data_IF_366597534702
#
_entry.id   IF_366597534702
#
_cell.length_a   1.000
_cell.length_b   1.000
_cell.length_c   1.000
_cell.angle_alpha   90.00
_cell.angle_beta   90.00
_cell.angle_gamma   90.00
#
_symmetry.space_group_name_H-M   'P 1'
#
loop_
_entity.id
_entity.type
_entity.pdbx_description
1 polymer ?
#
# COMPACT_ATOMS: atom_id res chain seq x y z
N UNK A 1 -15.24 23.28 -14.78
CA UNK A 1 -13.73 22.92 -14.42
C UNK A 1 -12.03 23.27 -15.22
N UNK A 2 -12.44 24.26 -15.49
CA UNK A 2 -11.12 24.86 -16.37
C UNK A 2 -10.08 25.83 -15.59
N UNK A 3 -10.19 25.97 -14.82
CA UNK A 3 -9.95 27.42 -13.80
C UNK A 3 -9.18 27.05 -12.73
N UNK A 4 -8.37 26.01 -12.34
CA UNK A 4 -7.73 25.75 -11.16
C UNK A 4 -6.43 26.25 -11.90
N UNK A 5 -5.97 26.28 -12.80
CA UNK A 5 -4.44 26.91 -13.12
C UNK A 5 -3.99 27.69 -13.97
N UNK A 6 -5.62 28.47 -14.39
CA UNK A 6 -5.32 29.38 -15.00
C UNK A 6 -4.57 30.88 -14.33
N UNK A 7 -3.61 31.34 -14.95
CA UNK A 7 -3.41 33.02 -14.50
C UNK A 7 -2.56 32.58 -12.97
N UNK A 8 -2.91 31.72 -12.64
CA UNK A 8 -1.60 31.34 -10.97
C UNK A 8 -0.03 31.21 -11.03
N UNK A 9 0.53 31.80 -9.92
CA UNK A 9 1.66 31.38 -9.60
C UNK A 9 1.57 30.35 -8.90
N UNK A 10 2.30 29.10 -9.47
CA UNK A 10 1.88 27.40 -9.12
C UNK A 10 3.30 27.34 -8.26
N UNK A 11 3.65 26.62 -7.23
CA UNK A 11 4.74 26.00 -6.50
C UNK A 11 4.41 24.50 -6.57
N UNK A 12 5.60 23.88 -6.93
CA UNK A 12 5.38 22.53 -6.96
C UNK A 12 6.33 21.91 -5.50
N UNK A 13 5.97 21.61 -4.77
CA UNK A 13 6.77 21.16 -3.05
C UNK A 13 6.82 19.90 -2.61
N UNK A 14 8.33 19.74 -2.54
CA UNK A 14 8.47 18.29 -2.25
C UNK A 14 8.73 17.64 -3.52
N UNK A 15 9.88 17.38 -4.60
CA UNK A 15 10.71 16.40 -5.90
C UNK A 15 10.47 15.25 -5.60
N UNK A 16 10.89 14.37 -6.23
CA UNK A 16 10.48 12.32 -6.49
C UNK A 16 10.04 12.19 -7.02
N UNK A 17 9.05 11.00 -7.52
CA UNK A 17 8.46 10.94 -8.25
C UNK A 17 7.39 11.30 -8.31
N UNK A 18 6.36 11.80 -7.26
CA UNK A 18 4.77 12.41 -7.64
C UNK A 18 5.14 14.00 -7.41
N UNK A 19 6.46 14.62 -7.16
CA UNK A 19 6.67 15.78 -7.75
C UNK A 19 7.45 16.04 -9.29
N UNK A 20 7.66 15.14 -9.50
CA UNK A 20 8.66 15.15 -11.37
C UNK A 20 7.30 15.16 -12.33
N UNK A 21 6.36 14.12 -11.87
CA UNK A 21 5.09 13.81 -12.53
C UNK A 21 4.30 15.26 -12.51
N UNK A 22 4.07 15.87 -11.34
CA UNK A 22 3.42 17.01 -11.18
C UNK A 22 4.44 17.94 -12.17
N UNK A 23 5.53 18.35 -12.27
CA UNK A 23 6.50 19.41 -13.14
C UNK A 23 6.57 18.68 -14.67
N UNK A 24 6.24 17.93 -14.65
CA UNK A 24 5.94 17.03 -16.31
C UNK A 24 4.48 17.47 -16.67
N UNK A 25 3.64 17.57 -16.22
CA UNK A 25 1.77 17.30 -15.75
C UNK A 25 1.47 18.93 -16.65
N UNK A 26 2.10 19.86 -15.46
CA UNK A 26 2.30 21.04 -15.39
C UNK A 26 2.96 21.68 -16.99
N UNK A 27 3.74 21.33 -17.07
CA UNK A 27 4.93 21.78 -18.42
C UNK A 27 3.92 21.32 -19.92
N UNK A 28 2.84 20.09 -19.70
CA UNK A 28 2.64 19.66 -21.07
C UNK A 28 1.80 20.37 -20.94
N UNK A 29 0.54 21.58 -20.03
CA UNK A 29 -0.35 22.24 -19.96
C UNK A 29 0.23 24.08 -20.39
N UNK A 30 1.74 24.14 -20.55
CA UNK A 30 2.04 25.33 -20.74
C UNK A 30 2.60 26.15 -19.54
N UNK A 31 2.51 25.45 -18.34
CA UNK A 31 2.32 26.19 -17.31
C UNK A 31 3.91 25.92 -16.59
N UNK A 32 4.84 27.46 -16.13
CA UNK A 32 6.09 27.13 -15.41
C UNK A 32 6.19 26.96 -14.45
N UNK A 33 6.19 26.04 -13.26
CA UNK A 33 6.19 26.07 -11.54
C UNK A 33 7.16 26.91 -11.37
N UNK A 34 7.34 27.11 -10.02
CA UNK A 34 8.91 27.26 -9.06
C UNK A 34 8.37 25.69 -8.64
N UNK A 35 9.94 25.46 -8.10
CA UNK A 35 9.88 24.49 -7.26
C UNK A 35 10.84 24.61 -6.38
N UNK A 36 10.45 23.99 -4.99
CA UNK A 36 11.02 23.74 -4.16
C UNK A 36 11.09 22.42 -3.30
N UNK A 37 11.95 22.23 -3.00
CA UNK A 37 12.60 21.01 -1.82
C UNK A 37 13.17 21.16 -0.56
N UNK A 38 12.92 20.37 0.50
CA UNK A 38 13.38 20.45 1.72
C UNK A 38 15.13 19.83 2.03
N UNK A 39 15.33 19.17 0.76
CA UNK A 39 16.31 18.31 0.16
C UNK A 39 17.40 19.16 -0.33
N UNK A 40 18.67 19.46 -0.48
CA UNK A 40 19.47 20.09 -0.86
C UNK A 40 19.85 19.04 -2.71
N UNK A 41 19.57 18.01 -2.38
CA UNK A 41 19.73 17.26 -3.55
C UNK A 41 18.67 16.05 -3.62
N UNK A 42 17.17 16.43 -3.97
CA UNK A 42 16.13 15.86 -4.39
C UNK A 42 16.31 15.12 -6.12
N UNK A 43 16.03 13.55 -5.69
CA UNK A 43 16.16 12.79 -6.63
C UNK A 43 15.08 13.40 -7.77
N UNK A 44 15.82 13.43 -9.05
CA UNK A 44 15.28 13.92 -10.35
C UNK A 44 15.34 14.67 -10.81
N UNK A 45 16.02 15.74 -9.70
CA UNK A 45 15.94 17.08 -10.52
C UNK A 45 16.92 17.08 -11.86
N UNK A 46 17.76 16.45 -12.04
CA UNK A 46 18.64 17.11 -13.27
C UNK A 46 17.49 16.13 -14.36
N UNK A 47 16.69 15.35 -14.28
CA UNK A 47 15.50 15.97 -15.61
C UNK A 47 14.91 16.77 -15.75
N UNK A 48 14.86 17.93 -15.08
CA UNK A 48 14.27 19.22 -15.20
C UNK A 48 14.93 20.16 -15.34
N UNK A 49 15.05 20.65 -16.78
CA UNK A 49 15.48 22.19 -17.45
C UNK A 49 15.82 23.19 -16.81
N UNK A 50 16.60 24.49 -15.96
CA UNK A 50 16.23 24.96 -15.50
C UNK A 50 15.11 26.07 -16.03
N UNK A 51 15.18 26.23 -17.72
CA UNK A 51 14.57 27.40 -18.10
C UNK A 51 13.22 26.70 -18.53
N UNK A 52 12.89 25.49 -18.09
CA UNK A 52 11.51 25.36 -18.06
C UNK A 52 10.53 25.78 -16.91
N UNK A 53 11.30 25.89 -15.86
CA UNK A 53 10.81 26.60 -14.59
C UNK A 53 10.68 28.15 -14.17
N UNK A 54 10.11 28.32 -13.07
CA UNK A 54 10.10 29.60 -12.73
C UNK A 54 11.48 30.14 -12.09
N UNK A 55 11.50 28.59 -11.05
CA UNK A 55 13.02 29.08 -10.10
C UNK A 55 12.74 27.63 -9.46
N UNK A 56 14.10 27.51 -9.09
CA UNK A 56 14.27 26.32 -7.76
C UNK A 56 15.03 26.70 -6.83
N UNK A 57 14.23 25.89 -5.50
CA UNK A 57 14.97 26.99 -4.34
C UNK A 57 14.60 25.41 -3.28
N UNK A 58 16.21 25.06 -2.98
CA UNK A 58 16.99 23.87 -1.99
C UNK A 58 16.80 24.17 -1.06
N UNK A 59 16.56 23.51 0.11
CA UNK A 59 16.92 23.31 1.75
C UNK A 59 15.44 24.07 2.04
N UNK A 60 15.86 24.86 3.36
CA UNK A 60 14.67 25.19 3.95
C UNK A 60 13.46 25.88 3.55
N UNK A 61 12.08 25.83 3.74
CA UNK A 61 11.28 25.98 3.25
C UNK A 61 10.77 27.68 3.27
N UNK A 62 11.44 28.82 2.31
CA UNK A 62 11.12 29.79 2.67
C UNK A 62 9.42 30.02 2.62
N UNK A 63 8.76 30.87 3.70
CA UNK A 63 7.47 30.96 3.83
C UNK A 63 7.00 32.32 3.17
N UNK A 64 7.65 33.42 3.21
CA UNK A 64 7.76 34.52 2.55
C UNK A 64 7.50 33.69 1.03
N UNK A 65 8.39 33.42 0.40
CA UNK A 65 7.96 32.97 -0.78
C UNK A 65 6.81 32.25 -1.26
N UNK A 66 6.52 31.40 -0.50
CA UNK A 66 5.26 30.50 -0.44
C UNK A 66 3.99 31.13 -0.11
N UNK A 67 3.72 32.23 1.04
CA UNK A 67 2.98 32.99 0.62
C UNK A 67 2.88 33.76 -0.86
N UNK A 68 3.66 33.69 -1.78
CA UNK A 68 3.25 34.56 -2.74
C UNK A 68 2.76 33.97 -3.55
N UNK A 69 2.89 32.54 -3.55
CA UNK A 69 1.99 31.33 -4.38
C UNK A 69 0.77 31.41 -4.56
N UNK A 70 -0.38 31.37 -5.18
CA UNK A 70 -2.03 31.39 -5.49
C UNK A 70 -2.28 29.64 -5.30
N UNK A 71 -1.69 28.97 -6.18
CA UNK A 71 -1.72 27.13 -5.72
C UNK A 71 -0.03 26.89 -5.14
N UNK A 72 -0.35 25.67 -4.07
CA UNK A 72 0.50 24.98 -4.06
C UNK A 72 0.77 23.37 -4.25
N UNK A 73 1.43 22.78 -4.99
CA UNK A 73 1.27 21.06 -4.76
C UNK A 73 1.79 20.56 -4.19
N UNK A 74 1.74 19.85 -3.09
CA UNK A 74 2.42 19.23 -1.81
C UNK A 74 2.50 17.76 -2.57
N UNK A 75 3.98 17.33 -2.71
CA UNK A 75 4.31 15.71 -2.63
C UNK A 75 3.90 15.54 -1.15
N UNK A 76 3.42 13.76 -1.60
CA UNK A 76 2.36 13.29 -0.37
C UNK A 76 3.67 13.34 1.20
N UNK A 77 4.69 13.06 0.57
CA UNK A 77 6.11 12.95 1.56
C UNK A 77 6.37 14.07 2.18
N UNK A 78 5.79 15.28 2.17
CA UNK A 78 5.94 16.11 3.20
C UNK A 78 4.49 16.73 3.39
N UNK A 79 4.28 16.91 4.75
CA UNK A 79 3.55 17.23 5.93
C UNK A 79 2.75 18.46 5.81
N UNK A 80 1.87 18.28 5.30
CA UNK A 80 1.07 20.17 4.81
C UNK A 80 0.58 20.47 6.37
N UNK A 81 0.90 20.39 7.84
CA UNK A 81 0.92 20.85 8.85
C UNK A 81 2.55 21.76 9.09
N UNK A 82 3.37 21.49 7.97
CA UNK A 82 4.89 22.13 7.92
C UNK A 82 4.56 24.04 7.97
N UNK A 83 5.04 24.42 9.37
CA UNK A 83 5.12 26.16 9.47
C UNK A 83 5.04 26.55 7.77
N UNK A 84 5.45 26.85 7.35
CA UNK A 84 5.46 27.25 6.21
C UNK A 84 4.80 27.45 4.73
N UNK A 85 3.92 25.95 4.77
CA UNK A 85 2.96 25.90 4.20
C UNK A 85 1.62 26.29 4.75
N UNK A 86 1.84 26.21 5.82
CA UNK A 86 0.18 26.56 7.27
C UNK A 86 0.65 28.23 7.13
N UNK A 87 1.70 28.66 7.00
CA UNK A 87 1.48 30.81 6.43
C UNK A 87 1.04 30.49 5.51
N UNK A 88 1.69 30.17 4.19
CA UNK A 88 0.77 30.28 3.12
C UNK A 88 -0.41 30.08 2.70
N UNK A 89 -0.78 28.98 3.39
CA UNK A 89 -2.19 29.01 3.15
C UNK A 89 -3.51 30.37 4.29
N UNK A 90 -2.81 30.22 4.99
CA UNK A 90 -3.07 31.39 6.13
C UNK A 90 -3.03 32.91 4.99
N UNK A 91 -2.58 33.16 4.26
CA UNK A 91 -2.07 33.98 3.26
C UNK A 91 -3.17 34.45 1.81
N UNK A 92 -3.73 32.68 2.03
CA UNK A 92 -4.86 32.85 0.86
C UNK A 92 -4.53 31.96 -0.20
N UNK A 93 -3.23 30.94 -0.06
CA UNK A 93 -2.64 30.06 -1.01
C UNK A 93 -3.70 28.84 -1.12
N UNK A 94 -4.11 28.48 -2.53
CA UNK A 94 -4.61 27.11 -2.35
C UNK A 94 -3.49 25.64 -2.09
N UNK A 95 -3.44 25.08 -1.41
CA UNK A 95 -2.51 23.72 -0.97
C UNK A 95 -3.38 22.80 -1.18
N UNK A 96 -2.86 22.14 -2.36
CA UNK A 96 -3.46 20.57 -2.49
C UNK A 96 -2.41 19.65 -2.68
N UNK A 97 -2.71 18.21 -3.76
CA UNK A 97 -1.99 17.34 -3.48
C UNK A 97 -1.75 16.97 -4.97
N UNK A 98 -1.04 15.82 -5.55
CA UNK A 98 -1.36 15.51 -7.05
C UNK A 98 -3.12 14.52 -7.26
N UNK A 99 -3.05 13.71 -6.55
CA UNK A 99 -4.04 13.28 -6.35
C UNK A 99 -5.43 14.27 -7.42
N UNK A 100 -5.91 15.32 -5.72
CA UNK A 100 -6.64 16.19 -6.29
C UNK A 100 -6.57 17.22 -7.54
N UNK A 101 -5.11 17.26 -8.11
CA UNK A 101 -4.79 17.66 -9.32
C UNK A 101 -5.26 16.50 -10.01
N UNK A 102 -5.33 15.71 -10.12
CA UNK A 102 -5.63 14.51 -11.26
C UNK A 102 -7.22 14.54 -10.64
N UNK A 103 -7.96 14.66 -9.97
CA UNK A 103 -9.06 14.71 -9.78
C UNK A 103 -9.98 15.87 -10.80
N UNK A 104 -9.24 17.06 -10.82
CA UNK A 104 -10.04 18.11 -11.22
C UNK A 104 -10.05 18.35 -12.72
N UNK A 105 -8.85 17.02 -13.80
CA UNK A 105 -8.77 16.72 -15.08
C UNK A 105 -9.11 15.48 -15.42
N UNK A 106 -9.31 14.38 -14.58
CA UNK A 106 -9.85 13.12 -14.65
C UNK A 106 -11.49 13.35 -15.04
N UNK A 107 -11.72 12.51 -16.39
CA UNK A 107 -13.04 12.51 -16.81
C UNK A 107 -13.76 10.82 -16.42
N UNK A 108 -12.84 9.88 -16.95
CA UNK A 108 -12.86 8.86 -16.55
C UNK A 108 -13.53 7.83 -15.05
N UNK A 109 -14.21 6.89 -15.21
CA UNK A 109 -14.22 5.95 -13.71
C UNK A 109 -13.22 5.81 -13.15
N UNK A 110 -13.59 5.99 -11.89
CA UNK A 110 -11.90 5.28 -10.58
C UNK A 110 -12.53 4.73 -9.33
N UNK A 111 -11.79 3.45 -9.42
CA UNK A 111 -11.89 2.90 -7.80
C UNK A 111 -10.53 3.12 -7.31
N UNK A 112 -10.59 3.75 -5.59
CA UNK A 112 -10.13 3.29 -5.03
C UNK A 112 -10.00 2.50 -3.67
N UNK A 113 -8.57 2.67 -3.49
CA UNK A 113 -8.21 1.30 -2.73
C UNK A 113 -7.18 2.28 -1.52
N UNK A 114 -7.62 2.17 -0.54
CA UNK A 114 -6.82 2.63 0.66
C UNK A 114 -6.89 1.71 2.10
N UNK A 115 -6.09 1.20 3.04
CA UNK A 115 -5.80 0.78 4.50
C UNK A 115 -4.23 0.47 4.87
N UNK A 116 -4.60 -0.05 5.97
CA UNK A 116 -2.58 0.20 6.31
C UNK A 116 -1.77 -0.86 5.58
N UNK A 117 -3.15 -2.13 5.48
CA UNK A 117 -2.36 -3.28 4.76
C UNK A 117 -3.49 -3.94 3.50
N UNK A 118 -2.44 -4.40 2.89
CA UNK A 118 -3.41 -4.89 1.59
C UNK A 118 -3.69 -4.26 0.54
N UNK A 119 -3.20 -3.07 0.38
CA UNK A 119 -4.12 -1.89 -0.66
C UNK A 119 -3.25 -2.01 -2.03
N UNK A 120 -1.70 -2.61 -2.17
CA UNK A 120 -1.12 -3.12 -3.52
C UNK A 120 -1.69 -4.29 -4.40
N UNK A 121 -2.09 -4.80 -3.42
CA UNK A 121 -2.69 -6.24 -3.48
C UNK A 121 -4.01 -6.38 -4.68
N UNK A 122 -4.95 -5.45 -3.53
CA UNK A 122 -6.12 -5.54 -4.18
C UNK A 122 -6.24 -4.60 -5.55
N UNK A 123 -5.53 -3.27 -5.08
CA UNK A 123 -5.31 -2.07 -6.48
C UNK A 123 -4.39 -3.51 -7.63
N UNK A 124 -3.96 -4.20 -7.75
CA UNK A 124 -2.82 -5.03 -8.61
C UNK A 124 -4.18 -6.37 -8.76
N UNK A 125 -4.90 -6.59 -8.21
CA UNK A 125 -5.99 -7.60 -8.37
C UNK A 125 -7.07 -7.07 -9.45
N UNK A 126 -7.56 -5.92 -8.57
CA UNK A 126 -8.56 -4.97 -9.62
C UNK A 126 -8.60 -4.80 -10.55
N UNK A 127 -7.09 -4.14 -11.21
CA UNK A 127 -6.60 -4.11 -12.27
C UNK A 127 -6.70 -4.78 -13.14
N UNK A 128 -6.12 -6.17 -12.74
CA UNK A 128 -6.14 -7.48 -13.70
C UNK A 128 -7.48 -7.71 -13.82
N UNK A 129 -8.56 -7.85 -13.10
CA UNK A 129 -9.64 -8.53 -12.74
C UNK A 129 -11.07 -7.52 -14.28
N UNK A 130 -10.01 -5.82 -14.06
CA UNK A 130 -11.12 -5.60 -15.07
C UNK A 130 -10.46 -5.41 -16.65
N UNK A 131 -8.95 -5.97 -16.60
CA UNK A 131 -8.11 -5.85 -17.96
C UNK A 131 -8.58 -7.42 -18.19
N UNK A 132 -8.79 -8.57 -17.43
CA UNK A 132 -9.31 -9.61 -18.05
C UNK A 132 -11.00 -9.53 -18.28
N UNK A 133 -11.77 -8.89 -17.92
CA UNK A 133 -12.93 -8.19 -18.43
C UNK A 133 -12.89 -7.55 -20.10
N UNK A 134 -11.94 -7.42 -20.56
CA UNK A 134 -11.24 -6.12 -21.50
C UNK A 134 -11.53 -5.19 -21.37
N UNK A 135 -11.96 -4.24 -20.00
CA UNK A 135 -11.52 -3.36 -19.80
C UNK A 135 -10.11 -2.25 -19.40
N UNK A 136 -9.85 -1.44 -20.25
CA UNK A 136 -8.69 -1.11 -20.22
C UNK A 136 -7.84 -0.15 -18.91
N UNK A 137 -8.19 -1.08 -17.96
CA UNK A 137 -7.68 -0.43 -16.68
C UNK A 137 -6.31 -0.21 -16.35
N UNK A 138 -5.83 0.83 -15.48
CA UNK A 138 -4.31 1.32 -15.44
C UNK A 138 -4.71 1.21 -14.07
N UNK A 139 -3.71 0.62 -12.95
CA UNK A 139 -3.40 0.80 -11.80
C UNK A 139 -2.37 1.70 -11.42
N UNK A 140 -2.74 3.11 -10.82
CA UNK A 140 -1.63 4.27 -10.19
C UNK A 140 -1.86 5.03 -8.99
N UNK A 141 -0.96 5.70 -8.32
CA UNK A 141 -1.27 6.08 -7.16
C UNK A 141 -0.05 6.49 -6.40
N UNK A 142 0.16 5.99 -4.94
CA UNK A 142 1.18 5.61 -4.32
C UNK A 142 2.07 4.85 -4.57
N UNK A 143 2.41 3.55 -5.36
CA UNK A 143 3.00 2.84 -5.79
C UNK A 143 2.91 2.63 -7.25
N UNK A 144 4.11 2.30 -8.17
CA UNK A 144 4.19 2.19 -9.50
C UNK A 144 4.07 3.98 -9.84
N UNK A 145 3.06 3.68 -10.76
CA UNK A 145 2.87 4.66 -11.82
C UNK A 145 2.52 6.19 -10.87
N UNK A 146 3.07 7.26 -10.98
CA UNK A 146 2.06 8.62 -10.53
C UNK A 146 0.90 8.68 -11.00
N UNK A 147 0.15 9.26 -10.42
CA UNK A 147 -1.12 9.53 -10.57
C UNK A 147 -1.55 10.75 -11.83
N UNK A 148 -0.32 11.22 -12.09
CA UNK A 148 -0.21 12.60 -13.03
C UNK A 148 0.40 11.91 -14.57
N UNK A 149 0.92 10.85 -14.35
CA UNK A 149 1.52 10.10 -15.21
C UNK A 149 0.60 9.38 -15.95
N UNK A 150 -0.31 8.94 -15.39
CA UNK A 150 -1.13 7.94 -15.61
C UNK A 150 -2.14 8.89 -16.74
N UNK A 151 -2.77 9.84 -16.53
CA UNK A 151 -3.27 10.95 -17.14
C UNK A 151 -3.18 10.69 -18.48
N UNK A 152 -1.81 10.79 -18.55
CA UNK A 152 -0.90 10.87 -20.40
C UNK A 152 -1.51 9.19 -21.36
N UNK A 153 -1.74 8.29 -20.42
CA UNK A 153 -2.41 7.16 -20.92
C UNK A 153 -3.79 7.05 -21.56
N UNK A 154 -3.86 7.81 -22.63
CA UNK A 154 -5.20 7.98 -23.55
C UNK A 154 -6.16 6.78 -23.55
N UNK A 155 -6.07 5.44 -23.89
CA UNK A 155 -6.23 4.02 -23.77
C UNK A 155 -7.05 3.78 -22.74
N UNK A 156 -6.49 4.64 -21.22
CA UNK A 156 -7.34 4.50 -20.31
C UNK A 156 -8.94 4.47 -20.51
N UNK A 157 -9.51 3.27 -19.78
CA UNK A 157 -10.80 3.19 -19.80
C UNK A 157 -11.31 3.23 -17.69
N UNK A 158 -10.85 3.27 -17.43
CA UNK A 158 -10.92 2.93 -16.07
C UNK A 158 -9.53 2.85 -15.02
N UNK A 159 -9.17 3.93 -14.28
CA UNK A 159 -8.40 4.03 -13.08
C UNK A 159 -8.31 3.22 -12.00
N UNK A 160 -7.53 2.69 -11.10
CA UNK A 160 -7.62 1.70 -10.29
C UNK A 160 -6.33 2.58 -9.40
N UNK A 161 -6.93 3.08 -8.41
CA UNK A 161 -5.69 4.27 -7.70
C UNK A 161 -5.75 3.71 -5.97
N UNK A 162 -4.38 2.99 -6.05
CA UNK A 162 -3.76 2.92 -4.63
C UNK A 162 -3.63 4.71 -3.98
N UNK A 163 -4.31 4.83 -3.09
CA UNK A 163 -4.37 6.24 -2.21
C UNK A 163 -3.71 5.67 -0.84
N UNK A 164 -2.39 6.45 -0.43
CA UNK A 164 -2.10 6.73 0.67
C UNK A 164 -3.21 7.61 1.83
N UNK A 165 -2.88 7.65 3.28
CA UNK A 165 -3.74 8.66 4.03
C UNK A 165 -3.14 9.74 3.78
N UNK A 166 -1.55 10.49 3.73
CA UNK A 166 -1.14 11.61 3.14
C UNK A 166 -1.92 12.19 1.75
N UNK A 167 -1.75 11.31 0.99
CA UNK A 167 -2.84 11.77 -0.40
C UNK A 167 -3.82 12.18 -0.56
N UNK A 168 -4.60 11.52 1.01
CA UNK A 168 -6.02 11.45 0.68
C UNK A 168 -6.46 12.79 1.86
N UNK A 169 -4.96 13.19 2.66
CA UNK A 169 -5.44 14.99 3.42
C UNK A 169 -5.67 15.51 2.45
N UNK A 170 -4.84 15.83 0.83
CA UNK A 170 -4.94 16.91 0.19
C UNK A 170 -6.35 16.62 -0.97
N UNK A 171 -7.11 15.38 -1.05
CA UNK A 171 -7.64 15.15 -1.87
C UNK A 171 -9.35 15.57 -1.44
N UNK A 172 -9.93 16.58 -2.18
CA UNK A 172 -11.04 16.92 -1.73
C UNK A 172 -12.26 16.60 -3.24
N UNK A 173 -11.76 16.96 -4.36
CA UNK A 173 -12.76 16.38 -5.38
C UNK A 173 -13.13 15.12 -5.90
N UNK A 174 -12.28 14.16 -5.94
CA UNK A 174 -12.05 13.01 -6.29
C UNK A 174 -13.29 12.60 -6.18
N UNK A 175 -13.93 11.82 -7.76
CA UNK A 175 -15.37 11.46 -7.87
C UNK A 175 -15.07 9.56 -8.04
N UNK A 176 -15.67 8.74 -7.30
CA UNK A 176 -15.20 7.52 -7.09
C UNK A 176 -16.35 6.88 -7.43
N UNK A 177 -16.56 5.55 -8.71
CA UNK A 177 -17.36 4.74 -8.64
C UNK A 177 -17.70 3.69 -7.82
N UNK A 178 -16.28 3.56 -6.84
CA UNK A 178 -16.00 2.54 -5.62
C UNK A 178 -14.60 3.19 -5.03
N UNK A 179 -14.97 3.11 -3.63
CA UNK A 179 -13.88 3.29 -2.82
C UNK A 179 -13.44 1.87 -2.04
N UNK A 180 -12.57 1.52 -1.30
CA UNK A 180 -12.36 0.86 -0.07
C UNK A 180 -11.14 1.38 0.81
N UNK A 181 -11.98 1.13 2.38
CA UNK A 181 -10.55 1.05 3.21
C UNK A 181 -10.57 -0.41 3.64
N UNK A 182 -9.62 -0.85 3.34
CA UNK A 182 -9.37 -2.58 3.94
C UNK A 182 -9.23 -2.55 5.32
N UNK A 183 -7.95 -1.67 6.29
CA UNK A 183 -8.44 -2.46 7.46
C UNK A 183 -7.46 -0.74 7.98
N UNK A 184 -7.30 -0.54 9.31
CA UNK A 184 -6.81 0.45 10.03
C UNK A 184 -6.12 -0.31 11.02
N UNK A 185 -4.44 -0.31 11.14
CA UNK A 185 -3.75 -0.61 11.95
C UNK A 185 -2.48 0.06 12.69
N UNK A 186 -1.75 0.44 12.95
CA UNK A 186 -1.42 1.35 13.65
C UNK A 186 0.38 1.11 12.71
N UNK A 187 0.70 2.54 11.85
CA UNK A 187 1.28 2.89 10.92
C UNK A 187 1.94 4.48 11.10
N UNK A 188 2.41 5.26 10.45
CA UNK A 188 3.04 6.22 10.64
C UNK A 188 2.76 7.48 11.62
N UNK A 189 3.49 6.64 13.20
CA UNK A 189 3.11 7.19 14.61
C UNK A 189 3.58 8.46 14.37
N UNK A 190 4.94 8.48 13.49
CA UNK A 190 5.95 9.63 13.46
C UNK A 190 5.12 11.50 12.60
N UNK A 191 3.93 10.85 12.20
CA UNK A 191 3.05 11.85 11.12
C UNK A 191 1.63 12.37 11.97
N UNK A 192 1.27 11.45 12.90
CA UNK A 192 -0.62 11.45 13.54
C UNK A 192 0.11 11.43 15.00
N UNK A 193 -0.97 12.22 15.55
CA UNK A 193 -1.14 12.11 16.81
C UNK A 193 -1.52 11.27 17.51
N UNK A 194 -2.42 10.15 16.76
CA UNK A 194 -2.49 8.69 17.30
C UNK A 194 -3.16 8.41 16.34
N UNK A 195 -4.07 7.01 16.50
CA UNK A 195 -4.40 6.19 15.35
C UNK A 195 -5.92 6.76 15.42
N UNK A 196 -6.34 7.55 15.75
CA UNK A 196 -7.91 8.09 15.65
C UNK A 196 -7.90 8.75 14.25
N UNK A 197 -6.61 10.13 14.40
CA UNK A 197 -5.87 11.11 13.63
C UNK A 197 -5.78 9.97 11.81
N UNK A 198 -5.32 9.01 12.13
CA UNK A 198 -5.14 8.11 11.18
C UNK A 198 -6.14 8.04 10.46
N UNK A 199 -6.84 7.26 10.98
CA UNK A 199 -7.96 6.65 10.72
C UNK A 199 -9.01 7.80 10.09
N UNK A 200 -8.57 9.05 10.60
CA UNK A 200 -9.71 9.86 9.85
C UNK A 200 -9.23 10.49 8.76
N UNK A 201 -7.98 10.85 8.49
CA UNK A 201 -7.43 10.70 7.06
C UNK A 201 -7.64 9.66 6.12
N UNK A 202 -7.72 8.09 6.14
CA UNK A 202 -8.59 6.97 5.45
C UNK A 202 -9.72 7.34 5.00
N UNK A 203 -11.17 7.88 6.01
CA UNK A 203 -12.27 8.11 5.95
C UNK A 203 -12.68 8.81 5.37
N UNK A 204 -11.47 10.07 4.53
CA UNK A 204 -11.73 10.78 3.73
C UNK A 204 -11.99 9.64 2.37
N UNK A 205 -11.30 8.65 2.27
CA UNK A 205 -11.66 7.99 0.53
C UNK A 205 -12.97 7.94 0.35
N UNK A 206 -14.13 7.79 0.92
CA UNK A 206 -15.26 7.65 0.82
C UNK A 206 -16.21 8.64 0.14
N UNK A 207 -15.50 10.10 0.73
CA UNK A 207 -15.67 11.23 0.08
C UNK A 207 -16.26 11.04 -1.28
N UNK A 208 -17.12 11.25 -1.86
CA UNK A 208 -17.71 11.51 -3.39
C UNK A 208 -17.53 10.09 -3.57
N UNK A 209 -17.42 8.59 -3.22
CA UNK A 209 -17.60 7.54 -3.94
C UNK A 209 -19.02 7.10 -4.01
N UNK A 210 -19.58 6.70 -4.81
CA UNK A 210 -20.93 5.96 -5.10
C UNK A 210 -20.82 4.91 -4.78
N UNK A 211 -20.03 3.65 -4.19
CA UNK A 211 -20.03 2.35 -3.67
C UNK A 211 -18.71 2.57 -2.75
N UNK A 212 -18.98 2.53 -1.07
CA UNK A 212 -17.73 2.54 -0.04
C UNK A 212 -18.11 1.18 0.29
N UNK A 213 -17.13 0.27 0.13
CA UNK A 213 -16.79 -0.85 0.77
C UNK A 213 -15.70 -0.78 1.55
N UNK A 214 -16.07 -2.07 2.68
CA UNK A 214 -15.37 -1.17 4.39
C UNK A 214 -15.17 -2.87 4.67
N UNK A 215 -14.24 -2.87 5.58
CA UNK A 215 -14.15 -4.29 6.36
C UNK A 215 -14.78 -4.47 7.79
N UNK A 216 -15.97 -4.97 7.61
CA UNK A 216 -17.20 -4.84 8.37
C UNK A 216 -16.69 -6.39 10.28
N UNK A 217 -15.37 -6.71 10.27
CA UNK A 217 -14.71 -7.05 11.32
C UNK A 217 -13.59 -5.81 11.75
N UNK A 218 -13.34 -4.76 11.22
CA UNK A 218 -12.47 -3.34 11.48
C UNK A 218 -13.27 -2.47 11.65
N UNK A 219 -13.53 -1.93 12.81
CA UNK A 219 -14.92 -0.34 13.47
C UNK A 219 -14.25 0.83 12.34
N UNK A 220 -12.81 0.89 12.36
CA UNK A 220 -12.36 2.06 11.87
C UNK A 220 -12.62 2.15 10.46
N UNK A 221 -12.60 1.34 9.69
CA UNK A 221 -12.67 1.57 8.25
C UNK A 221 -14.25 1.20 7.84
N UNK A 222 -15.94 1.63 8.99
CA UNK A 222 -16.97 1.80 8.63
C UNK A 222 -17.17 3.20 8.06
N UNK A 223 -17.84 3.21 6.66
CA UNK A 223 -17.85 4.81 6.71
C UNK A 223 -18.73 5.39 6.92
N UNK A 224 -18.71 6.68 7.32
CA UNK A 224 -18.97 8.15 7.89
C UNK A 224 -20.06 8.50 6.98
N UNK A 225 -19.68 8.33 5.80
CA UNK A 225 -20.64 9.40 4.84
C UNK A 225 -21.50 8.75 4.51
N UNK A 226 -22.70 9.79 3.78
CA UNK A 226 -23.73 8.60 3.48
C UNK A 226 -23.69 8.57 1.80
N UNK A 227 -23.58 6.85 1.41
CA UNK A 227 -23.46 6.88 0.21
C UNK A 227 -23.92 5.29 0.48
N UNK A 228 -24.17 4.55 -0.75
CA UNK A 228 -24.04 2.81 -0.44
C UNK A 228 -22.88 2.43 -0.41
N UNK A 229 -23.01 1.39 0.98
CA UNK A 229 -22.14 0.58 1.85
C UNK A 229 -22.19 -0.75 1.26
N UNK A 230 -21.44 -1.46 1.29
CA UNK A 230 -20.82 -2.82 1.36
C UNK A 230 -19.68 -2.98 2.72
N UNK A 231 -20.42 -3.65 3.16
CA UNK A 231 -19.77 -4.75 4.65
C UNK A 231 -19.21 -5.82 3.90
N UNK A 232 -17.79 -5.83 3.74
CA UNK A 232 -17.22 -7.23 3.67
C UNK A 232 -16.79 -8.28 4.95
N UNK A 233 -17.41 -9.07 5.23
CA UNK A 233 -16.59 -10.30 6.49
C UNK A 233 -16.12 -11.68 5.49
N UNK A 234 -15.62 -12.56 6.35
CA UNK A 234 -15.28 -13.74 5.58
C UNK A 234 -16.15 -14.70 6.15
N UNK A 235 -16.58 -14.32 7.04
CA UNK A 235 -17.86 -15.43 7.96
C UNK A 235 -19.11 -14.86 7.86
N UNK A 236 -19.08 -13.17 7.92
CA UNK A 236 -20.94 -12.90 7.61
C UNK A 236 -21.44 -12.73 6.66
N UNK A 237 -21.72 -13.27 5.55
CA UNK A 237 -22.39 -13.48 4.66
C UNK A 237 -23.90 -12.80 3.97
N UNK A 238 -24.28 -11.67 5.11
CA UNK A 238 -25.07 -11.13 4.73
C UNK A 238 -25.65 -9.90 3.81
N UNK A 239 -23.90 -9.63 3.38
CA UNK A 239 -24.17 -8.71 2.11
C UNK A 239 -24.21 -9.25 1.34
N UNK A 240 -23.82 -10.54 0.49
CA UNK A 240 -23.47 -11.32 -0.07
C UNK A 240 -22.07 -11.88 -0.60
N UNK A 241 -21.30 -10.93 0.32
CA UNK A 241 -19.68 -11.36 -0.10
C UNK A 241 -19.03 -12.25 1.25
N UNK A 242 -18.60 -13.25 1.37
CA UNK A 242 -17.95 -13.90 2.35
C UNK A 242 -16.84 -15.48 1.84
N UNK A 243 -17.00 -16.10 2.72
CA UNK A 243 -16.30 -17.84 2.65
C UNK A 243 -17.74 -18.45 2.64
N UNK A 244 -17.97 -19.51 1.91
CA UNK A 244 -19.33 -20.37 2.25
C UNK A 244 -18.94 -21.77 1.93
N UNK A 245 -19.02 -22.78 2.92
CA UNK A 245 -19.08 -24.21 2.72
C UNK A 245 -20.56 -24.45 1.55
N UNK A 246 -19.48 -25.02 0.74
CA UNK A 246 -20.67 -26.11 -0.29
C UNK A 246 -19.71 -27.53 -0.39
N UNK A 247 -20.22 -28.59 -0.32
CA UNK A 247 -19.86 -29.78 -0.51
C UNK A 247 -18.89 -30.43 0.45
N UNK A 248 -18.30 -29.70 1.32
CA UNK A 248 -17.31 -30.28 2.08
C UNK A 248 -16.26 -29.29 1.79
N UNK A 249 -16.49 -27.91 0.76
CA UNK A 249 -15.03 -27.31 0.64
C UNK A 249 -15.43 -25.67 0.83
N UNK A 250 -14.56 -24.88 0.80
CA UNK A 250 -14.97 -23.89 0.94
C UNK A 250 -15.07 -22.78 -0.19
N UNK A 251 -16.43 -21.86 -0.62
CA UNK A 251 -16.11 -21.65 -1.86
C UNK A 251 -16.14 -19.70 -1.24
N UNK A 252 -15.67 -19.38 -2.14
CA UNK A 252 -15.72 -17.46 -1.96
C UNK A 252 -17.30 -17.45 -2.65
N UNK A 253 -17.70 -16.56 -1.77
CA UNK A 253 -19.72 -16.29 -2.11
C UNK A 253 -19.33 -14.50 -2.47
N UNK A 254 -19.86 -13.64 -3.91
CA UNK A 254 -19.34 -12.57 -4.26
C UNK A 254 -20.98 -12.56 -4.18
N UNK A 255 -21.34 -10.98 -4.61
CA UNK A 255 -22.46 -10.52 -5.11
C UNK A 255 -23.97 -11.69 -4.94
N UNK A 256 -23.81 -12.39 -3.65
CA UNK A 256 -25.00 -13.64 -3.40
C UNK A 256 -24.31 -14.50 -4.31
N UNK A 257 -23.95 -15.17 -4.72
CA UNK A 257 -22.99 -16.35 -5.66
C UNK A 257 -22.02 -16.95 -5.27
N UNK A 258 -21.39 -18.17 -5.40
CA UNK A 258 -20.37 -18.77 -5.16
C UNK A 258 -19.55 -18.74 -6.24
N UNK A 259 -18.43 -18.27 -6.65
CA UNK A 259 -17.76 -17.69 -7.71
C UNK A 259 -16.66 -19.05 -7.98
N UNK A 260 -15.80 -19.35 -6.94
CA UNK A 260 -15.63 -20.28 -7.20
C UNK A 260 -14.53 -20.68 -5.40
N UNK A 261 -14.09 -22.33 -5.62
CA UNK A 261 -13.16 -23.06 -4.76
C UNK A 261 -11.93 -22.14 -4.17
N UNK A 262 -12.16 -21.79 -2.55
CA UNK A 262 -10.94 -21.09 -2.49
C UNK A 262 -10.05 -22.07 -2.61
N UNK A 263 -9.30 -23.36 -2.42
CA UNK A 263 -8.43 -23.82 -3.11
C UNK A 263 -8.37 -23.73 -4.18
N UNK A 264 -8.85 -22.92 -5.40
CA UNK A 264 -8.67 -22.45 -6.49
C UNK A 264 -8.00 -21.26 -6.43
N UNK A 265 -7.60 -20.53 -5.89
CA UNK A 265 -7.38 -19.44 -5.50
C UNK A 265 -5.47 -19.05 -5.56
N UNK A 266 -4.77 -18.82 -6.25
CA UNK A 266 -3.47 -18.75 -6.40
C UNK A 266 -2.89 -17.74 -5.25
N UNK A 267 -3.37 -17.11 -4.68
CA UNK A 267 -2.68 -16.55 -3.28
C UNK A 267 -3.44 -17.00 -2.32
N UNK A 268 -2.65 -17.55 -1.12
CA UNK A 268 -2.81 -18.36 -0.18
C UNK A 268 -2.96 -17.23 1.43
N UNK A 269 -4.02 -17.60 2.36
CA UNK A 269 -4.59 -17.07 3.24
C UNK A 269 -5.50 -16.27 3.73
N UNK A 270 -6.00 -16.25 4.96
CA UNK A 270 -7.73 -15.47 4.89
C UNK A 270 -7.51 -13.81 4.67
N UNK A 271 -6.29 -13.52 4.72
CA UNK A 271 -6.23 -11.74 4.80
C UNK A 271 -6.13 -11.85 3.20
N UNK A 272 -5.88 -13.27 2.24
CA UNK A 272 -5.57 -12.76 0.68
C UNK A 272 -7.23 -12.96 0.04
N UNK A 273 -7.72 -14.01 1.29
CA UNK A 273 -9.45 -14.16 0.79
C UNK A 273 -10.37 -12.52 1.03
N UNK A 274 -9.84 -12.06 1.77
CA UNK A 274 -10.32 -11.04 1.93
C UNK A 274 -10.02 -9.83 0.92
N UNK A 275 -8.46 -9.31 0.80
CA UNK A 275 -8.80 -9.02 -0.56
C UNK A 275 -9.34 -9.19 -2.15
N UNK A 276 -9.45 -10.90 -1.87
CA UNK A 276 -10.31 -11.08 -3.39
C UNK A 276 -11.43 -10.73 -3.44
N UNK A 277 -12.26 -10.76 -2.02
CA UNK A 277 -13.62 -10.30 -1.64
C UNK A 277 -13.70 -8.67 -1.89
N UNK A 278 -12.66 -8.19 -1.44
CA UNK A 278 -12.40 -6.52 -1.93
C UNK A 278 -12.21 -5.93 -3.49
N UNK A 279 -11.33 -6.80 -4.00
CA UNK A 279 -10.98 -6.31 -5.53
C UNK A 279 -12.21 -7.12 -6.39
N UNK A 280 -13.03 -8.21 -6.14
CA UNK A 280 -14.35 -8.24 -6.73
C UNK A 280 -15.01 -7.56 -6.72
N UNK A 281 -15.13 -7.11 -5.39
CA UNK A 281 -16.31 -6.05 -5.11
C UNK A 281 -16.46 -4.61 -6.26
N UNK A 282 -14.97 -4.55 -5.84
CA UNK A 282 -14.78 -3.05 -6.54
C UNK A 282 -14.52 -3.27 -8.05
N UNK A 283 -14.31 -4.31 -8.33
CA UNK A 283 -13.68 -4.29 -10.20
C UNK A 283 -15.55 -4.74 -10.83
N UNK A 284 -16.38 -5.47 -9.65
CA UNK A 284 -17.79 -5.69 -10.03
C UNK A 284 -18.20 -4.32 -10.41
N UNK A 285 -18.05 -3.27 -9.23
CA UNK A 285 -18.95 -2.07 -9.47
C UNK A 285 -18.25 -0.89 -10.78
N UNK A 286 -16.89 -1.68 -11.45
CA UNK A 286 -16.28 -1.16 -12.31
C UNK A 286 -16.66 -1.53 -13.91
N UNK A 287 -17.50 -2.35 -13.60
CA UNK A 287 -18.18 -3.40 -15.22
C UNK A 287 -17.29 -4.42 -15.48
N UNK A 288 -16.76 -4.98 -14.35
CA UNK A 288 -15.91 -6.02 -14.61
C UNK A 288 -16.72 -7.52 -15.09
N UNK A 289 -16.77 -8.50 -15.30
CA UNK A 289 -17.26 -9.99 -15.65
C UNK A 289 -17.08 -10.90 -14.43
N UNK A 290 -18.12 -11.62 -13.79
CA UNK A 290 -18.03 -12.53 -12.76
C UNK A 290 -16.93 -13.80 -13.15
N UNK A 291 -16.91 -14.14 -14.73
CA UNK A 291 -16.02 -14.56 -15.28
C UNK A 291 -14.73 -14.57 -15.31
N UNK A 292 -14.65 -13.20 -15.48
CA UNK A 292 -12.87 -12.54 -15.47
C UNK A 292 -12.81 -12.59 -13.97
N UNK A 293 -13.56 -12.27 -12.99
CA UNK A 293 -12.61 -12.37 -11.65
C UNK A 293 -12.41 -13.77 -11.04
N UNK A 294 -13.14 -14.78 -11.70
CA UNK A 294 -12.71 -16.20 -11.40
C UNK A 294 -11.60 -16.41 -12.12
N UNK A 295 -11.68 -16.07 -13.50
CA UNK A 295 -10.20 -16.57 -14.27
C UNK A 295 -8.91 -15.79 -13.33
N UNK A 296 -8.82 -14.62 -13.06
CA UNK A 296 -8.07 -13.75 -12.25
C UNK A 296 -7.36 -14.27 -10.97
N UNK A 297 -8.63 -14.26 -10.34
CA UNK A 297 -8.21 -15.12 -8.60
C UNK A 297 -7.65 -16.73 -9.00
N UNK A 298 -7.64 -17.30 -10.04
CA UNK A 298 -6.84 -18.70 -10.22
C UNK A 298 -5.31 -18.27 -11.19
N UNK A 299 -5.25 -16.99 -11.47
CA UNK A 299 -3.95 -17.22 -12.44
C UNK A 299 -2.54 -15.72 -11.63
N UNK A 300 -3.73 -15.14 -10.70
CA UNK A 300 -2.72 -13.92 -10.20
C UNK A 300 -1.41 -14.73 -9.70
N UNK A 301 -0.42 -14.25 -9.97
CA UNK A 301 1.02 -14.47 -9.21
C UNK A 301 0.90 -13.69 -8.23
N UNK A 302 0.65 -12.76 -7.12
CA UNK A 302 0.62 -12.11 -6.15
C UNK A 302 1.76 -10.88 -6.65
N UNK A 303 2.50 -10.53 -5.80
CA UNK A 303 3.28 -9.32 -6.16
C UNK A 303 4.76 -9.47 -5.60
N UNK A 304 5.49 -9.16 -5.64
CA UNK A 304 7.15 -9.36 -5.12
C UNK A 304 7.20 -9.26 -3.82
N UNK A 305 7.80 -9.77 -3.07
CA UNK A 305 7.95 -9.30 -1.66
C UNK A 305 6.78 -9.26 -1.15
N UNK A 306 5.54 -9.91 -1.15
CA UNK A 306 4.40 -10.24 -0.53
C UNK A 306 3.54 -11.60 -0.44
N UNK A 307 4.29 -12.35 0.58
CA UNK A 307 4.28 -13.46 1.00
C UNK A 307 4.41 -14.79 -0.52
N UNK A 308 5.66 -14.22 -0.97
CA UNK A 308 6.08 -14.33 -1.98
C UNK A 308 6.89 -15.75 -2.02
N UNK A 309 6.40 -16.69 -2.60
CA UNK A 309 7.06 -17.91 -2.52
C UNK A 309 8.85 -17.96 -2.89
N UNK A 310 9.44 -17.54 -2.10
CA UNK A 310 10.50 -17.69 -3.35
C UNK A 310 11.42 -19.18 -3.99
N UNK A 311 11.34 -20.13 -3.11
CA UNK A 311 11.70 -21.44 -3.49
C UNK A 311 11.00 -22.71 -2.28
N UNK A 312 11.25 -23.37 -2.98
CA UNK A 312 11.46 -24.67 -1.53
C UNK A 312 12.21 -26.10 -2.03
N UNK A 313 12.85 -26.26 -1.00
CA UNK A 313 14.36 -26.92 -1.13
C UNK A 313 14.06 -27.70 0.24
N UNK A 314 14.36 -29.13 -0.42
CA UNK A 314 14.41 -29.97 0.95
C UNK A 314 13.23 -30.01 1.59
N UNK A 315 12.07 -29.59 1.17
CA UNK A 315 10.80 -29.73 1.61
C UNK A 315 10.90 -28.71 2.81
N UNK A 316 11.20 -27.81 2.61
CA UNK A 316 11.43 -26.26 3.40
C UNK A 316 10.78 -25.11 2.31
N UNK A 317 9.66 -24.45 2.56
CA UNK A 317 9.30 -23.18 1.89
C UNK A 317 9.68 -22.07 2.68
N UNK A 318 10.41 -21.30 1.45
CA UNK A 318 11.21 -20.26 1.83
C UNK A 318 10.05 -18.36 0.98
N UNK A 319 10.00 -18.02 2.37
CA UNK A 319 8.53 -17.12 1.98
C UNK A 319 9.42 -15.54 2.00
N UNK A 320 9.25 -14.82 1.20
CA UNK A 320 9.22 -13.26 1.27
C UNK A 320 8.25 -12.42 1.54
N UNK A 321 7.90 -12.34 2.47
CA UNK A 321 6.90 -10.84 2.94
C UNK A 321 7.75 -9.64 3.69
N UNK A 322 9.18 -9.38 2.42
CA UNK A 322 9.68 -7.76 3.06
C UNK A 322 8.92 -6.88 3.02
N UNK A 323 7.56 -6.82 2.36
CA UNK A 323 6.78 -5.74 2.12
C UNK A 323 6.27 -5.14 3.20
N UNK A 324 5.82 -6.56 4.80
CA UNK A 324 5.49 -6.52 6.13
C UNK A 324 5.83 -5.22 6.78
N UNK A 325 6.09 -4.11 6.66
CA UNK A 325 7.37 -3.25 6.82
C UNK A 325 6.68 -2.51 8.63
N UNK A 326 5.36 -2.97 9.02
CA UNK A 326 4.43 -2.76 10.27
C UNK A 326 4.10 -4.01 10.95
N UNK A 327 3.73 -4.14 11.97
CA UNK A 327 3.51 -5.10 13.51
C UNK A 327 2.36 -6.08 12.56
N UNK A 328 1.20 -4.69 12.31
CA UNK A 328 -0.18 -5.56 11.36
C UNK A 328 -0.01 -6.49 9.96
N UNK A 329 0.94 -6.29 9.49
CA UNK A 329 1.43 -6.99 8.51
C UNK A 329 2.14 -8.44 8.60
N UNK A 330 3.07 -8.29 9.66
CA UNK A 330 3.49 -9.41 10.16
C UNK A 330 2.72 -10.46 10.77
N UNK A 331 1.80 -9.89 11.08
CA UNK A 331 0.68 -10.85 12.30
C UNK A 331 -0.65 -11.17 11.27
N UNK A 332 -0.40 -10.29 10.13
CA UNK A 332 -1.87 -11.00 9.10
C UNK A 332 -0.81 -12.15 7.92
N UNK A 333 0.32 -11.85 8.41
CA UNK A 333 0.77 -13.11 7.40
C UNK A 333 1.19 -14.10 8.50
N UNK A 334 1.79 -14.38 9.54
CA UNK A 334 1.39 -15.84 10.56
C UNK A 334 0.17 -16.00 10.30
N UNK A 335 -1.35 -15.34 10.94
CA UNK A 335 -2.34 -15.78 11.05
C UNK A 335 -2.44 -16.86 9.53
N UNK A 336 -2.20 -15.97 8.44
CA UNK A 336 -2.59 -16.51 7.15
C UNK A 336 -1.54 -17.79 6.47
N UNK A 337 -0.79 -17.76 6.87
CA UNK A 337 -0.17 -18.92 6.53
C UNK A 337 0.53 -20.21 7.57
N UNK A 338 0.47 -19.98 9.34
CA UNK A 338 0.26 -21.22 10.18
C UNK A 338 -0.53 -22.02 9.73
N UNK A 339 -1.63 -22.27 9.27
CA UNK A 339 -2.62 -23.00 8.87
C UNK A 339 -2.07 -24.00 7.98
N UNK A 340 -1.09 -23.50 6.95
CA UNK A 340 -0.51 -24.46 6.18
C UNK A 340 0.78 -25.21 6.22
N UNK A 341 1.32 -24.99 7.36
CA UNK A 341 2.70 -24.99 8.04
C UNK A 341 2.35 -26.55 8.47
N UNK A 342 3.13 -27.79 7.95
CA UNK A 342 2.92 -28.52 8.85
C UNK A 342 4.06 -29.22 10.22
N UNK A 343 5.35 -28.43 9.84
CA UNK A 343 6.43 -28.12 10.89
C UNK A 343 6.32 -26.65 11.46
N UNK A 344 7.80 -26.40 11.33
CA UNK A 344 7.79 -25.51 11.80
C UNK A 344 7.83 -23.94 11.06
N UNK A 345 7.10 -23.11 11.82
CA UNK A 345 7.57 -21.66 11.19
C UNK A 345 8.38 -20.79 11.88
N UNK A 346 9.48 -20.84 10.79
CA UNK A 346 10.96 -19.70 11.47
C UNK A 346 10.61 -18.58 10.92
N UNK A 347 10.62 -17.50 11.78
CA UNK A 347 10.60 -16.32 11.29
C UNK A 347 11.41 -15.61 11.75
N UNK A 348 11.80 -14.39 10.39
CA UNK A 348 12.52 -13.65 10.38
C UNK A 348 12.06 -12.45 10.55
N UNK A 349 12.41 -11.52 11.55
CA UNK A 349 12.12 -9.90 11.75
C UNK A 349 12.92 -8.67 12.18
N UNK A 350 12.52 -7.87 11.82
CA UNK A 350 13.33 -6.59 12.31
C UNK A 350 13.87 -5.64 11.18
N UNK A 351 14.36 -4.25 11.89
CA UNK A 351 14.32 -3.24 11.52
C UNK A 351 14.31 -1.76 12.23
N UNK A 352 13.73 -1.23 11.50
CA UNK A 352 13.24 0.10 12.35
C UNK A 352 11.43 -0.08 12.56
N UNK A 353 11.40 -0.11 13.53
CA UNK A 353 10.00 -0.46 14.01
C UNK A 353 8.95 1.03 13.97
N UNK A 354 9.75 2.58 13.91
CA UNK A 354 9.76 3.31 13.79
C UNK A 354 8.50 3.95 15.22
N UNK A 355 8.67 3.48 16.42
CA UNK A 355 8.34 4.06 17.84
C UNK A 355 7.03 3.16 17.92
N UNK A 356 6.80 2.18 17.11
CA UNK A 356 5.75 1.27 17.31
C UNK A 356 5.62 0.61 18.67
N UNK A 357 4.72 0.24 19.04
CA UNK A 357 4.82 -1.02 20.67
C UNK A 357 4.76 -1.92 19.77
N UNK A 358 6.33 -2.74 19.73
CA UNK A 358 6.47 -3.52 19.66
C UNK A 358 5.78 -5.27 20.12
N UNK A 359 5.17 -4.95 21.83
CA UNK A 359 4.87 -5.69 22.39
C UNK A 359 3.52 -6.15 22.05
N UNK A 360 2.88 -6.23 20.65
CA UNK A 360 1.79 -6.32 20.29
C UNK A 360 1.95 -7.82 19.36
N UNK A 361 3.39 -8.01 19.32
CA UNK A 361 3.52 -8.99 18.29
C UNK A 361 3.61 -10.41 19.33
N UNK A 362 3.93 -10.33 20.60
CA UNK A 362 4.40 -11.27 21.36
C UNK A 362 3.26 -12.39 21.44
N UNK A 363 1.67 -12.54 21.17
CA UNK A 363 1.05 -13.11 21.68
C UNK A 363 1.20 -13.74 20.14
N UNK A 364 0.81 -13.43 18.74
CA UNK A 364 1.21 -14.26 17.78
C UNK A 364 2.86 -15.11 17.68
N UNK A 365 3.43 -14.18 18.26
CA UNK A 365 4.86 -15.19 18.76
C UNK A 365 5.19 -16.14 19.41
N UNK A 366 4.64 -16.33 20.44
CA UNK A 366 4.39 -17.70 20.99
C UNK A 366 3.28 -18.47 20.71
N UNK A 367 2.36 -18.28 20.03
CA UNK A 367 1.28 -19.21 19.07
C UNK A 367 2.00 -19.81 18.19
N UNK A 368 2.27 -19.01 17.06
CA UNK A 368 2.93 -19.29 15.79
C UNK A 368 4.14 -19.63 15.53
N UNK A 369 4.85 -19.07 15.96
CA UNK A 369 6.52 -18.76 15.64
C UNK A 369 7.22 -19.71 16.74
N UNK A 370 7.71 -20.72 15.81
CA UNK A 370 8.71 -22.00 16.52
C UNK A 370 10.31 -22.08 17.21
N UNK A 371 10.56 -20.64 15.90
CA UNK A 371 11.73 -19.75 15.86
C UNK A 371 11.67 -18.46 15.13
N UNK A 372 12.65 -18.05 16.56
CA UNK A 372 12.67 -16.43 15.90
C UNK A 372 14.05 -15.83 15.60
N UNK A 373 14.50 -15.52 14.65
CA UNK A 373 15.61 -14.52 14.06
C UNK A 373 15.55 -13.55 13.97
N UNK A 374 16.39 -12.41 14.49
CA UNK A 374 16.25 -10.98 14.41
C UNK A 374 17.37 -10.25 13.95
N UNK A 375 17.14 -8.98 13.19
CA UNK A 375 18.13 -8.39 12.94
C UNK A 375 17.82 -6.89 13.37
N UNK A 376 18.76 -5.94 12.64
CA UNK A 376 18.94 -4.39 12.82
C UNK A 376 18.17 -3.71 13.76
N UNK A 377 18.06 -2.56 13.43
CA UNK A 377 18.32 -2.04 14.87
C UNK A 377 16.89 -1.79 16.02
N UNK A 378 15.62 -2.46 15.63
CA UNK A 378 14.87 -3.04 16.78
C UNK A 378 14.69 -4.34 16.94
N UNK A 379 16.21 -5.21 15.98
CA UNK A 379 15.88 -6.74 15.99
C UNK A 379 16.27 -7.18 17.99
N UNK A 380 16.80 -6.59 18.87
CA UNK A 380 16.87 -6.86 19.89
C UNK A 380 15.59 -6.40 20.76
N UNK A 381 14.89 -5.73 20.49
CA UNK A 381 13.65 -5.64 21.37
C UNK A 381 12.65 -6.59 20.68
N UNK A 382 12.42 -7.12 19.71
CA UNK A 382 11.70 -8.06 18.91
C UNK A 382 12.41 -9.49 19.76
N UNK A 383 13.92 -9.81 19.75
CA UNK A 383 14.56 -10.85 20.15
C UNK A 383 14.09 -11.32 21.79
N UNK A 384 13.25 -9.99 22.54
CA UNK A 384 13.17 -10.19 23.71
C UNK A 384 11.56 -10.85 23.80
N UNK A 385 10.78 -10.71 22.80
CA UNK A 385 9.50 -11.31 23.06
C UNK A 385 9.23 -13.25 22.76
N UNK A 386 10.34 -13.39 22.25
CA UNK A 386 10.13 -15.28 22.18
C UNK A 386 11.62 -15.47 22.65
N UNK A 387 11.64 -16.08 23.79
CA UNK A 387 13.01 -17.07 24.27
C UNK A 387 13.07 -17.78 23.16
N UNK A 388 14.54 -17.66 23.16
CA UNK A 388 16.03 -18.65 22.30
C UNK A 388 15.82 -18.02 20.94
N UNK A 389 15.46 -16.58 20.71
CA UNK A 389 15.21 -15.77 19.52
C UNK A 389 17.21 -15.39 19.29
N UNK A 390 17.66 -16.00 18.03
CA UNK A 390 18.60 -16.01 17.28
C UNK A 390 18.83 -14.41 16.48
N UNK A 391 19.86 -13.41 17.27
CA UNK A 391 20.00 -12.34 16.66
C UNK A 391 21.12 -12.22 16.10
N UNK A 392 20.99 -11.75 14.43
CA UNK A 392 22.50 -11.57 13.69
C UNK A 392 22.03 -10.20 12.93
N UNK A 393 23.37 -10.10 12.10
CA UNK A 393 24.07 -8.49 11.69
C UNK A 393 23.24 -8.38 9.99
N UNK A 394 22.98 -9.44 9.40
CA UNK A 394 23.05 -9.35 8.21
C UNK A 394 21.79 -10.20 7.94
N UNK A 395 21.15 -10.25 6.41
CA UNK A 395 20.06 -11.33 6.13
C UNK A 395 20.28 -12.47 5.38
N UNK A 396 22.29 -12.41 5.17
CA UNK A 396 22.23 -13.84 4.84
C UNK A 396 23.11 -14.59 5.91
N UNK A 397 23.38 -13.67 7.26
CA UNK A 397 23.58 -14.71 8.22
C UNK A 397 22.26 -15.34 8.58
N UNK A 398 20.94 -14.48 8.56
CA UNK A 398 19.58 -14.68 9.08
C UNK A 398 19.13 -15.99 8.03
N UNK A 399 19.17 -16.19 6.73
CA UNK A 399 19.26 -17.21 5.85
C UNK A 399 19.90 -18.63 5.99
N UNK A 400 21.03 -17.79 6.51
CA UNK A 400 21.57 -19.39 6.71
C UNK A 400 21.54 -20.09 8.26
N UNK A 401 21.32 -19.30 8.68
CA UNK A 401 20.95 -19.64 10.34
C UNK A 401 19.62 -20.55 10.24
N UNK A 402 18.75 -20.01 9.49
CA UNK A 402 17.43 -20.58 9.01
C UNK A 402 17.54 -21.97 8.38
N UNK A 403 18.37 -21.86 7.53
CA UNK A 403 18.79 -23.03 6.71
C UNK A 403 19.58 -24.23 7.81
N UNK A 404 20.21 -24.21 9.02
CA UNK A 404 20.67 -24.95 9.57
C UNK A 404 19.72 -25.51 10.68
N UNK A 405 18.27 -25.38 10.67
CA UNK A 405 17.88 -25.09 11.55
C UNK A 405 16.36 -26.03 11.15
N UNK A 406 15.86 -25.51 9.45
CA UNK A 406 14.67 -26.34 9.19
C UNK A 406 14.78 -27.40 8.61
N UNK A 407 13.39 -28.29 9.14
CA UNK A 407 13.53 -29.56 8.61
C UNK A 407 12.37 -29.82 7.43
N UNK A 408 12.12 -30.67 6.73
CA UNK A 408 11.02 -30.73 5.05
C UNK A 408 9.86 -30.38 6.19
N UNK A 409 9.08 -29.79 5.81
CA UNK A 409 7.84 -29.48 6.20
C UNK A 409 7.84 -28.01 6.99
N UNK A 410 8.50 -27.79 7.31
CA UNK A 410 9.01 -26.34 7.90
C UNK A 410 9.11 -25.11 6.78
N UNK A 411 8.58 -23.76 7.38
CA UNK A 411 8.49 -22.73 6.19
C UNK A 411 9.94 -21.74 7.23
N UNK A 412 10.33 -21.09 6.29
CA UNK A 412 11.03 -19.93 7.09
C UNK A 412 10.33 -18.65 5.96
N UNK A 413 9.87 -17.93 7.08
CA UNK A 413 9.20 -16.36 6.50
C UNK A 413 9.85 -15.76 6.67
N UNK A 414 10.23 -14.61 6.01
CA UNK A 414 10.92 -13.29 6.21
C UNK A 414 9.52 -12.25 6.02
N UNK A 415 9.37 -11.69 7.34
CA UNK A 415 7.91 -10.61 7.79
C UNK A 415 8.59 -9.70 8.85
N UNK A 416 9.19 -8.41 8.12
CA UNK A 416 10.18 -8.51 9.40
C UNK A 416 9.06 -7.12 10.58
N UNK A 417 7.76 -6.82 10.23
CA UNK A 417 7.18 -6.09 11.33
C UNK A 417 8.04 -4.98 11.29
N UNK A 418 9.29 -4.36 10.59
CA UNK A 418 9.71 -3.21 10.61
C UNK A 418 9.68 -2.51 9.35
N UNK A 419 10.28 -1.22 8.68
CA UNK A 419 11.17 -0.40 7.83
C UNK A 419 12.02 -0.85 7.71
N UNK A 420 12.92 -0.79 6.91
CA UNK A 420 13.96 -1.63 5.89
C UNK A 420 15.72 -0.61 5.67
N UNK A 421 15.10 0.64 6.12
CA UNK A 421 15.82 1.76 6.07
C UNK A 421 17.03 2.32 6.99
N UNK A 422 17.18 1.39 7.95
CA UNK A 422 18.61 1.42 8.97
C UNK A 422 19.88 0.46 7.84
N UNK A 423 18.73 -0.49 7.58
CA UNK A 423 20.38 -1.32 6.81
C UNK A 423 20.51 -1.84 5.22
N UNK A 424 19.22 -1.31 4.53
CA UNK A 424 18.65 -1.91 3.33
C UNK A 424 18.02 -0.06 2.54
N UNK A 425 18.67 -0.41 1.16
CA UNK A 425 17.73 0.80 -0.11
C UNK A 425 16.05 0.85 0.27
N UNK A 426 15.52 0.17 0.50
CA UNK A 426 14.35 -0.30 0.10
C UNK A 426 13.92 -1.67 0.72
N UNK A 427 12.65 -1.63 0.98
CA UNK A 427 11.82 -2.71 1.26
C UNK A 427 12.31 -4.09 0.26
N UNK A 428 12.03 -3.27 -1.19
CA UNK A 428 12.34 -4.57 -2.55
C UNK A 428 13.64 -5.03 -1.92
N UNK A 429 14.73 -3.89 -1.94
CA UNK A 429 15.94 -4.35 -1.85
C UNK A 429 16.29 -5.46 -0.65
N UNK A 430 15.71 -5.37 0.85
CA UNK A 430 16.17 -5.94 1.62
C UNK A 430 15.26 -7.85 1.12
N UNK A 431 13.63 -7.87 0.42
CA UNK A 431 13.51 -8.80 0.23
C UNK A 431 14.34 -9.30 -1.24
N UNK A 432 15.14 -8.85 -2.25
CA UNK A 432 15.88 -9.42 -3.16
C UNK A 432 17.09 -9.71 -2.93
N UNK A 433 17.54 -9.20 -1.58
CA UNK A 433 18.86 -10.02 -0.80
C UNK A 433 18.35 -11.31 -0.31
N UNK A 434 17.08 -11.22 0.66
CA UNK A 434 17.07 -12.66 0.79
C UNK A 434 16.73 -13.48 -0.05
N UNK A 435 16.07 -13.37 -1.38
CA UNK A 435 15.59 -13.97 -2.30
C UNK A 435 17.22 -14.65 -3.09
N UNK A 436 17.84 -13.68 -2.92
CA UNK A 436 19.42 -13.94 -3.41
C UNK A 436 20.37 -14.90 -2.87
N UNK A 437 19.89 -14.62 -1.16
CA UNK A 437 20.81 -15.84 -0.35
C UNK A 437 19.92 -16.95 -0.23
N UNK A 438 18.76 -16.95 -0.26
CA UNK A 438 17.92 -18.55 -0.50
C UNK A 438 18.54 -18.87 -1.63
N UNK A 439 18.79 -18.73 -2.70
CA UNK A 439 19.11 -19.58 -3.83
C UNK A 439 20.56 -19.88 -4.13
N UNK A 440 21.48 -18.90 -3.17
CA UNK A 440 23.01 -19.11 -2.81
C UNK A 440 22.93 -20.29 -1.68
N UNK A 441 22.14 -20.81 -0.95
CA UNK A 441 21.88 -22.22 -0.43
C UNK A 441 22.61 -23.17 -1.09
N UNK A 442 23.63 -24.04 -0.79
CA UNK A 442 23.91 -25.15 -1.34
C UNK A 442 22.73 -26.20 -0.82
N UNK A 443 22.76 -27.42 -1.70
CA UNK A 443 21.99 -28.61 -1.89
C UNK A 443 22.27 -28.89 -0.51
#
# INVERSE_FOLDING_TARGET
MQDLLTAKRIAVVGLGQSGLATVRFLLSKGIKPVLMDTRKQPAGLEQIAAEKVDGIYLGELDANRLAQMELIIVSPGLSVKHPALRFAKLQGATVIGDVELFACYNTKPVVAITGSNGKSTVTKLTEAMLQHSGIQALAAGNIGLPVLDALAKTETEVYVLELSSFQLETTASLQLVAAANLNVSADHLDRYQDLADYAAAKQRIYQHSALAVYNADDALTVPTVTTQVLALSLTDHRSGYGIVQHQGQDYLLVAGERLLPVAEMSLFGKHNQFNALAAAALALAAGASRQAIASTLRSFRGLAHRCELVAERQGVRWVNDSKGTNIGATLAALAGLRSSVAGKLILIAGGDAKGADLTELQPALQRDVQQLITLGQDGPAIAALLPDSIQVKTIQQAVKTAASLAQSGDMVLLSPACASLDMFKSYADRGEQFAAAVRELKP
#
